data_IF_789177390116
#
_entry.id   IF_789177390116
#
_cell.length_a   1.000
_cell.length_b   1.000
_cell.length_c   1.000
_cell.angle_alpha   90.00
_cell.angle_beta   90.00
_cell.angle_gamma   90.00
#
_symmetry.space_group_name_H-M   'P 1'
#
loop_
_entity.id
_entity.type
_entity.pdbx_description
1 polymer ?
#
# COMPACT_ATOMS: atom_id res chain seq x y z
N UNK A 1 41.37 -21.40 -32.09
CA UNK A 1 40.44 -21.30 -31.27
C UNK A 1 40.31 -20.04 -30.26
N UNK A 2 41.05 -18.96 -30.27
CA UNK A 2 41.56 -17.97 -29.39
C UNK A 2 40.36 -16.81 -29.93
N UNK A 3 39.42 -16.84 -30.84
CA UNK A 3 38.48 -15.63 -31.08
C UNK A 3 37.18 -16.31 -30.02
N UNK A 4 36.82 -17.87 -30.04
CA UNK A 4 35.64 -17.63 -29.28
C UNK A 4 35.16 -17.19 -28.05
N UNK A 5 36.46 -17.09 -27.35
CA UNK A 5 36.64 -16.69 -25.62
C UNK A 5 36.08 -15.50 -25.74
N UNK A 6 36.33 -14.29 -26.97
CA UNK A 6 36.01 -12.82 -26.75
C UNK A 6 34.69 -12.78 -26.71
N UNK A 7 33.66 -13.33 -27.68
CA UNK A 7 32.34 -13.57 -28.02
C UNK A 7 31.61 -13.87 -26.69
N UNK A 8 31.89 -14.62 -25.74
CA UNK A 8 31.36 -15.46 -24.59
C UNK A 8 31.97 -14.00 -23.55
N UNK A 9 32.48 -13.27 -23.23
CA UNK A 9 32.60 -12.26 -22.21
C UNK A 9 31.73 -11.03 -22.38
N UNK A 10 31.44 -10.56 -23.77
CA UNK A 10 30.67 -9.77 -24.44
C UNK A 10 28.84 -10.22 -23.86
N UNK A 11 28.59 -11.39 -24.51
CA UNK A 11 27.17 -11.74 -24.40
C UNK A 11 26.90 -11.90 -22.51
N UNK A 12 28.05 -12.26 -21.71
CA UNK A 12 27.51 -12.24 -20.04
C UNK A 12 27.41 -10.57 -19.82
N UNK A 13 28.44 -9.89 -20.85
CA UNK A 13 27.77 -7.96 -20.20
C UNK A 13 26.81 -7.43 -20.19
N UNK A 14 25.55 -7.97 -21.38
CA UNK A 14 24.35 -7.49 -22.03
C UNK A 14 23.61 -8.04 -20.74
N UNK A 15 23.27 -9.33 -20.30
CA UNK A 15 22.54 -9.82 -19.29
C UNK A 15 22.64 -9.09 -17.78
N UNK A 16 23.85 -8.76 -17.51
CA UNK A 16 23.49 -8.22 -16.18
C UNK A 16 22.78 -6.57 -16.41
N UNK A 17 22.94 -6.21 -17.53
CA UNK A 17 22.39 -4.35 -17.59
C UNK A 17 20.73 -4.68 -17.96
N UNK A 18 20.53 -5.88 -18.15
CA UNK A 18 18.32 -6.01 -18.15
C UNK A 18 18.14 -6.49 -17.49
N UNK A 19 18.65 -6.58 -15.69
CA UNK A 19 18.41 -7.12 -14.86
C UNK A 19 17.88 -5.56 -14.17
N UNK A 20 17.89 -4.05 -14.09
CA UNK A 20 17.13 -3.17 -14.00
C UNK A 20 15.97 -3.17 -14.68
N UNK A 21 15.13 -3.73 -14.89
CA UNK A 21 13.86 -3.07 -15.31
C UNK A 21 13.19 -2.37 -14.03
N UNK A 22 12.57 -0.98 -13.73
CA UNK A 22 11.54 -0.95 -13.11
C UNK A 22 10.57 -1.65 -12.39
N UNK A 23 10.59 -2.43 -11.66
CA UNK A 23 9.22 -3.39 -11.44
C UNK A 23 7.96 -2.63 -11.15
N UNK A 24 7.32 -2.32 -12.26
CA UNK A 24 5.70 -1.84 -12.11
C UNK A 24 4.81 -1.81 -10.92
N UNK A 25 4.53 -1.47 -9.94
CA UNK A 25 3.26 -1.54 -8.96
C UNK A 25 2.40 -0.71 -8.86
N UNK A 26 1.59 -0.59 -9.81
CA UNK A 26 0.48 -0.10 -9.83
C UNK A 26 -0.61 0.02 -8.41
N UNK A 27 -0.51 -1.27 -7.37
CA UNK A 27 -0.83 -1.27 -6.05
C UNK A 27 -0.57 -0.07 -5.39
N UNK A 28 0.61 0.97 -5.35
CA UNK A 28 1.27 1.98 -4.72
C UNK A 28 0.71 3.76 -5.81
N UNK A 29 0.13 3.00 -6.44
CA UNK A 29 -0.25 4.41 -6.75
C UNK A 29 -1.41 4.79 -6.00
N UNK A 30 -0.99 6.06 -5.45
CA UNK A 30 -1.95 7.39 -4.46
C UNK A 30 -3.40 7.03 -4.90
N UNK A 31 -4.77 7.19 -4.19
CA UNK A 31 -5.88 7.54 -4.80
C UNK A 31 -6.49 9.01 -3.96
N UNK A 32 -6.77 9.62 -5.09
CA UNK A 32 -7.51 10.91 -4.25
C UNK A 32 -8.79 10.61 -3.07
N UNK A 33 -8.13 11.25 -2.16
CA UNK A 33 -8.97 11.03 -0.68
C UNK A 33 -10.41 12.02 -0.85
N UNK A 34 -11.23 12.06 -1.35
CA UNK A 34 -12.33 12.77 -1.03
C UNK A 34 -13.57 12.11 -0.37
N UNK A 35 -13.33 10.84 0.73
CA UNK A 35 -13.96 10.46 1.78
C UNK A 35 -14.87 11.82 2.88
N UNK A 36 -15.74 11.70 3.85
CA UNK A 36 -16.26 12.33 4.55
C UNK A 36 -14.63 13.14 5.55
N UNK A 37 -14.78 13.90 6.33
CA UNK A 37 -13.57 14.57 6.97
C UNK A 37 -14.06 13.42 8.49
N UNK A 38 -15.11 13.16 8.95
CA UNK A 38 -15.74 12.82 10.44
C UNK A 38 -16.46 11.18 9.69
N UNK A 39 -17.51 10.59 11.24
CA UNK A 39 -17.67 9.25 10.86
C UNK A 39 -17.43 7.84 11.83
N UNK A 40 -17.65 7.10 11.39
CA UNK A 40 -17.31 5.85 12.91
C UNK A 40 -15.98 5.67 12.48
N UNK A 41 -15.09 5.25 14.01
CA UNK A 41 -13.73 4.94 13.38
C UNK A 41 -13.73 3.70 13.69
N UNK A 42 -12.90 2.85 13.11
CA UNK A 42 -12.57 1.70 12.77
C UNK A 42 -12.00 1.17 14.72
N UNK A 43 -12.50 -0.05 14.91
CA UNK A 43 -12.38 -1.03 16.00
C UNK A 43 -11.55 -2.08 16.23
N UNK A 44 -10.44 -2.38 16.10
CA UNK A 44 -9.73 -3.19 16.34
C UNK A 44 -9.84 -4.21 17.60
N UNK A 45 -9.79 -5.60 17.84
CA UNK A 45 -9.22 -5.95 18.82
C UNK A 45 -8.41 -7.38 18.50
N UNK A 46 -7.15 -7.74 18.87
CA UNK A 46 -6.46 -8.83 18.83
C UNK A 46 -7.15 -10.07 18.74
N UNK A 47 -8.43 -10.59 19.34
CA UNK A 47 -9.18 -11.48 19.11
C UNK A 47 -9.96 -11.72 17.89
N UNK A 48 -10.31 -10.70 17.41
CA UNK A 48 -11.63 -10.57 16.31
C UNK A 48 -10.68 -10.08 14.87
N UNK A 49 -9.80 -8.90 15.05
CA UNK A 49 -9.30 -8.39 13.69
C UNK A 49 -10.08 -7.00 14.07
N UNK A 50 -10.84 -6.51 12.65
CA UNK A 50 -11.69 -5.63 12.60
C UNK A 50 -12.96 -5.52 12.90
N UNK A 51 -13.63 -5.01 13.89
CA UNK A 51 -14.89 -5.40 14.39
C UNK A 51 -16.25 -4.65 13.58
N UNK A 52 -15.83 -3.73 12.92
CA UNK A 52 -16.86 -2.47 12.61
C UNK A 52 -17.03 -1.84 10.91
N UNK A 53 -16.07 -2.85 10.32
CA UNK A 53 -16.16 -2.10 8.70
C UNK A 53 -17.26 -2.24 8.17
N UNK A 54 -17.91 -2.80 8.59
CA UNK A 54 -19.34 -2.53 7.69
C UNK A 54 -20.43 -1.18 8.38
N UNK A 55 -19.92 -0.69 9.12
CA UNK A 55 -20.29 0.23 9.87
C UNK A 55 -20.03 1.43 9.00
N UNK A 56 -18.28 1.59 9.30
CA UNK A 56 -17.89 2.63 8.06
C UNK A 56 -18.31 2.37 6.56
N UNK A 57 -18.42 1.02 6.36
CA UNK A 57 -19.18 1.34 4.54
C UNK A 57 -20.71 2.02 4.56
N UNK A 58 -21.23 1.36 5.70
CA UNK A 58 -22.82 2.21 5.95
C UNK A 58 -22.72 3.19 5.70
N UNK A 59 -21.52 4.71 6.44
CA UNK A 59 -21.53 5.37 6.28
C UNK A 59 -21.23 6.63 5.01
N UNK A 60 -20.59 5.44 4.08
CA UNK A 60 -19.97 5.78 3.28
C UNK A 60 -20.96 5.88 1.81
N UNK A 61 -20.69 6.66 0.77
CA UNK A 61 -21.38 6.57 -0.23
C UNK A 61 -20.78 5.30 -1.17
N UNK A 62 -21.09 5.02 -2.32
CA UNK A 62 -20.82 3.44 -2.97
C UNK A 62 -19.29 3.98 -3.77
N UNK A 63 -18.94 5.28 -4.39
CA UNK A 63 -17.75 5.56 -4.98
C UNK A 63 -16.67 5.57 -2.99
N UNK A 64 -17.11 6.09 -2.20
CA UNK A 64 -16.16 6.20 -1.19
C UNK A 64 -15.94 4.32 -0.62
N UNK A 65 -17.13 4.22 -0.35
CA UNK A 65 -16.88 2.85 -0.09
C UNK A 65 -15.61 1.85 -0.77
N UNK A 66 -16.16 1.79 -2.01
CA UNK A 66 -14.63 1.44 -3.08
C UNK A 66 -12.86 1.91 -2.76
N UNK A 67 -13.25 3.40 -2.14
CA UNK A 67 -11.90 3.88 -2.27
C UNK A 67 -11.54 3.39 -0.56
N UNK A 68 -12.47 3.35 0.09
CA UNK A 68 -11.94 2.82 2.04
C UNK A 68 -11.66 1.44 1.23
N UNK A 69 -12.16 0.34 0.73
CA UNK A 69 -11.88 -1.14 0.36
C UNK A 69 -10.78 -1.60 0.25
N UNK A 70 -10.18 -0.93 -1.19
CA UNK A 70 -9.00 -0.88 -2.04
C UNK A 70 -8.02 -0.60 -0.85
N UNK A 71 -8.01 0.64 0.19
CA UNK A 71 -6.93 0.91 0.17
C UNK A 71 -6.49 0.40 2.01
N UNK A 72 -8.09 -0.60 2.56
CA UNK A 72 -7.90 -0.84 3.65
C UNK A 72 -7.72 -2.66 3.12
N UNK A 73 -7.88 -3.51 2.09
CA UNK A 73 -7.15 -4.32 1.22
C UNK A 73 -6.00 -4.23 1.26
N UNK A 74 -4.97 -3.26 0.54
CA UNK A 74 -3.83 -2.51 0.78
C UNK A 74 -3.28 -2.77 2.08
N UNK A 75 -3.75 -1.70 2.95
CA UNK A 75 -3.26 -1.98 4.24
C UNK A 75 -3.24 -2.99 5.08
N UNK A 76 -4.21 -3.99 4.42
CA UNK A 76 -3.92 -5.58 5.32
C UNK A 76 -3.41 -6.53 4.28
N UNK A 77 -2.87 -6.44 3.28
CA UNK A 77 -1.96 -6.85 2.44
C UNK A 77 -0.21 -6.84 2.13
N UNK A 78 -0.22 -5.77 1.84
CA UNK A 78 1.04 -4.70 1.68
C UNK A 78 1.66 -3.99 2.54
N UNK A 79 0.84 -3.66 3.79
CA UNK A 79 1.74 -3.00 5.16
C UNK A 79 2.52 -3.94 5.68
N UNK A 80 3.90 -3.61 6.41
CA UNK A 80 4.33 -4.11 7.30
C UNK A 80 4.12 -3.68 8.32
N UNK A 81 2.81 -2.94 9.07
CA UNK A 81 2.63 -2.34 10.15
C UNK A 81 0.90 -3.10 10.89
N UNK A 82 1.19 -3.18 11.92
CA UNK A 82 -0.21 -4.27 12.23
C UNK A 82 -1.58 -3.31 11.96
N UNK A 83 -2.56 -3.94 12.03
CA UNK A 83 -4.07 -3.36 12.28
C UNK A 83 -4.39 -2.49 13.59
N UNK A 84 -3.95 -2.85 14.53
CA UNK A 84 -3.58 -1.82 16.01
C UNK A 84 -3.24 -0.48 15.80
N UNK A 85 -2.73 -0.30 14.63
CA UNK A 85 -2.03 0.83 14.09
C UNK A 85 -2.75 1.91 13.48
N UNK A 86 -3.70 1.59 12.88
CA UNK A 86 -4.93 2.06 12.27
C UNK A 86 -6.49 1.97 13.36
N UNK A 87 -6.57 1.40 14.63
CA UNK A 87 -7.41 1.87 15.51
C UNK A 87 -7.94 3.05 16.12
N UNK A 88 -9.07 3.52 15.78
CA UNK A 88 -9.74 4.82 16.57
C UNK A 88 -9.40 5.93 14.91
N UNK A 89 -8.83 5.43 13.64
CA UNK A 89 -9.08 6.28 12.91
C UNK A 89 -10.07 6.36 11.85
N UNK A 90 -10.67 7.35 11.26
CA UNK A 90 -11.74 7.52 10.34
C UNK A 90 -11.42 6.61 8.74
N UNK A 91 -12.38 6.04 8.33
CA UNK A 91 -12.40 5.81 6.78
C UNK A 91 -11.25 6.98 6.15
N UNK A 92 -11.53 8.04 6.14
CA UNK A 92 -10.93 9.36 5.52
C UNK A 92 -9.59 9.52 6.18
N UNK A 93 -9.30 8.65 7.30
CA UNK A 93 -7.80 8.97 8.28
C UNK A 93 -7.12 7.90 7.55
N UNK A 94 -7.80 6.42 7.45
CA UNK A 94 -7.38 5.33 7.12
C UNK A 94 -6.74 5.43 5.41
N UNK A 95 -7.45 5.92 4.48
CA UNK A 95 -6.89 5.91 3.03
C UNK A 95 -5.82 7.02 3.76
N UNK A 96 -5.70 7.81 3.93
CA UNK A 96 -4.65 9.12 3.96
C UNK A 96 -3.46 8.30 4.73
N UNK A 97 -3.60 7.51 5.28
CA UNK A 97 -1.88 7.17 5.92
C UNK A 97 -1.77 5.83 4.88
N UNK A 98 -2.73 5.35 3.92
CA UNK A 98 -2.38 4.27 2.98
C UNK A 98 -1.75 5.04 1.67
N UNK A 99 -2.47 6.37 1.64
CA UNK A 99 -1.73 7.18 0.69
C UNK A 99 -0.09 7.83 0.74
N UNK A 100 0.08 7.70 2.32
CA UNK A 100 1.14 8.52 3.17
C UNK A 100 2.33 6.68 2.65
N UNK A 101 1.58 5.71 2.92
CA UNK A 101 2.72 4.88 3.23
C UNK A 101 3.01 4.52 1.88
N UNK A 102 2.20 4.17 0.52
CA UNK A 102 2.45 4.29 -1.07
C UNK A 102 3.66 5.33 -1.00
N UNK A 103 3.21 6.36 -0.68
CA UNK A 103 4.35 7.58 -1.89
C UNK A 103 5.62 7.60 -0.59
N UNK A 104 5.63 7.24 0.35
CA UNK A 104 6.98 7.24 1.58
C UNK A 104 7.67 6.32 0.92
N UNK A 105 9.29 6.62 1.33
CA UNK A 105 9.86 5.46 1.31
C UNK A 105 9.72 4.84 3.35
N UNK A 106 10.67 3.92 2.37
CA UNK A 106 10.69 2.59 3.62
C UNK A 106 10.84 3.15 4.72
N UNK A 107 11.83 3.98 5.13
CA UNK A 107 12.74 4.11 6.54
C UNK A 107 11.69 5.67 6.87
N UNK A 108 10.92 6.02 6.10
CA UNK A 108 9.92 6.97 6.58
C UNK A 108 8.13 6.51 6.72
N UNK A 109 7.98 5.49 6.40
CA UNK A 109 6.73 5.10 6.46
C UNK A 109 6.25 5.14 7.81
N UNK A 110 6.96 5.06 9.29
CA UNK A 110 6.71 5.03 10.35
C UNK A 110 5.77 6.37 10.60
N UNK A 111 6.40 7.68 10.13
CA UNK A 111 5.79 9.09 10.17
C UNK A 111 4.13 9.04 9.57
N UNK A 112 4.20 8.08 8.73
CA UNK A 112 2.32 7.91 8.15
C UNK A 112 1.56 7.67 9.25
N UNK A 113 1.68 7.15 10.18
CA UNK A 113 0.99 6.18 11.31
C UNK A 113 0.74 6.81 12.67
N UNK A 114 1.65 8.26 12.37
CA UNK A 114 0.68 9.25 13.81
C UNK A 114 -0.38 9.95 13.62
#
# INVERSE_FOLDING_TARGET
MKNKIRYISLFLLTIFIAACYEEERPSYDVVENLLPKGGPTIKYSPENSLENVEELRSFLNKESVKIFDDSLSWYGTESSYGLDRIHGKTAKQIVNTVNCLKSTTKDQRSTCLK
#
